data_IF_766986897307
#
_entry.id   IF_766986897307
#
_cell.length_a   1.000
_cell.length_b   1.000
_cell.length_c   1.000
_cell.angle_alpha   90.00
_cell.angle_beta   90.00
_cell.angle_gamma   90.00
#
_symmetry.space_group_name_H-M   'P 1'
#
loop_
_entity.id
_entity.type
_entity.pdbx_description
1 polymer ?
#
# COMPACT_ATOMS: atom_id res chain seq x y z
N UNK A 1 -18.55 38.40 11.43
CA UNK A 1 -18.99 37.78 12.37
C UNK A 1 -18.75 36.12 11.56
N UNK A 2 -17.52 35.82 12.72
CA UNK A 2 -17.10 34.37 12.95
C UNK A 2 -17.58 33.33 12.00
N UNK A 3 -17.34 32.50 10.91
CA UNK A 3 -17.97 31.02 10.94
C UNK A 3 -16.72 30.21 11.53
N UNK A 4 -16.75 29.27 12.42
CA UNK A 4 -16.60 28.72 13.24
C UNK A 4 -16.27 27.59 12.15
N UNK A 5 -15.23 27.13 11.82
CA UNK A 5 -14.83 26.03 11.51
C UNK A 5 -15.09 24.31 12.22
N UNK A 6 -16.49 24.24 12.05
CA UNK A 6 -16.94 22.65 12.61
C UNK A 6 -16.20 22.08 11.59
N UNK A 7 -14.99 21.22 11.79
CA UNK A 7 -14.64 19.87 11.37
C UNK A 7 -15.62 18.91 11.80
N UNK A 8 -15.80 18.36 11.28
CA UNK A 8 -16.66 17.15 12.10
C UNK A 8 -15.69 16.25 12.35
N UNK A 9 -15.98 15.66 13.47
CA UNK A 9 -16.02 13.90 13.95
C UNK A 9 -16.06 13.38 13.09
N UNK A 10 -16.64 13.10 11.65
CA UNK A 10 -16.54 11.87 11.15
C UNK A 10 -15.40 11.83 10.49
N UNK A 11 -15.00 13.12 9.47
CA UNK A 11 -14.09 12.72 9.07
C UNK A 11 -12.31 12.09 9.88
N UNK A 12 -12.16 12.03 11.19
CA UNK A 12 -11.33 11.54 11.69
C UNK A 12 -11.62 10.33 12.14
N UNK A 13 -12.68 9.79 12.58
CA UNK A 13 -12.96 8.35 12.67
C UNK A 13 -12.99 7.59 11.18
N UNK A 14 -13.55 7.77 10.19
CA UNK A 14 -13.65 7.63 9.04
C UNK A 14 -12.13 7.28 8.31
N UNK A 15 -11.11 8.01 8.48
CA UNK A 15 -9.50 8.32 7.99
C UNK A 15 -9.14 6.75 9.08
N UNK A 16 -9.53 6.59 10.44
CA UNK A 16 -9.02 5.75 11.40
C UNK A 16 -8.90 4.22 10.83
N UNK A 17 -11.12 4.44 10.31
CA UNK A 17 -11.26 3.19 10.16
C UNK A 17 -10.93 2.10 8.59
N UNK A 18 -10.62 3.84 7.36
CA UNK A 18 -10.10 3.03 6.31
C UNK A 18 -8.55 2.90 6.43
N UNK A 19 -7.90 3.32 7.37
CA UNK A 19 -6.29 2.83 7.26
C UNK A 19 -6.58 1.68 8.17
N UNK A 20 -6.98 1.51 9.40
CA UNK A 20 -6.91 0.67 10.04
C UNK A 20 -7.29 -0.90 9.12
N UNK A 21 -8.89 -0.26 8.07
CA UNK A 21 -9.11 -1.85 7.26
C UNK A 21 -7.86 -2.30 6.94
N UNK A 22 -7.48 -1.64 5.67
CA UNK A 22 -6.76 -1.44 4.81
C UNK A 22 -5.37 -2.64 5.44
N UNK A 23 -4.88 -1.59 6.52
CA UNK A 23 -3.83 -1.99 7.12
C UNK A 23 -3.87 -3.87 7.40
N UNK A 24 -4.69 -4.03 8.17
CA UNK A 24 -5.06 -5.11 8.94
C UNK A 24 -5.53 -5.89 7.58
N UNK A 25 -5.64 -5.91 6.36
CA UNK A 25 -5.48 -6.73 5.12
C UNK A 25 -4.08 -6.95 4.64
N UNK A 26 -3.24 -5.80 4.25
CA UNK A 26 -1.97 -6.10 4.55
C UNK A 26 -1.34 -7.44 5.37
N UNK A 27 -1.75 -7.02 6.69
CA UNK A 27 -1.16 -7.91 7.98
C UNK A 27 -1.92 -9.29 7.41
N UNK A 28 -2.62 -9.55 7.21
CA UNK A 28 -3.55 -10.84 6.85
C UNK A 28 -3.24 -11.29 5.45
N UNK A 29 -2.24 -10.49 4.76
CA UNK A 29 -2.30 -11.19 3.74
C UNK A 29 -0.08 -11.46 3.66
N UNK A 30 0.42 -10.71 4.13
CA UNK A 30 1.33 -10.81 4.64
C UNK A 30 1.63 -12.55 5.26
N UNK A 31 0.68 -12.27 6.55
CA UNK A 31 0.69 -13.87 7.41
C UNK A 31 0.28 -14.89 6.11
N UNK A 32 -0.97 -14.89 5.85
CA UNK A 32 -0.99 -16.20 4.68
C UNK A 32 0.04 -16.57 3.64
N UNK A 33 0.59 -15.30 2.83
CA UNK A 33 2.18 -15.37 1.94
C UNK A 33 3.07 -16.40 2.86
N UNK A 34 3.52 -15.79 3.78
CA UNK A 34 4.76 -16.19 4.82
C UNK A 34 4.25 -17.92 5.30
N UNK A 35 3.17 -17.72 5.62
CA UNK A 35 2.50 -18.76 5.72
C UNK A 35 2.69 -20.20 4.93
N UNK A 36 2.01 -20.09 3.44
CA UNK A 36 1.92 -20.57 2.38
C UNK A 36 0.78 -21.10 2.17
N UNK A 37 -0.05 -20.78 3.20
CA UNK A 37 -1.61 -20.60 3.01
C UNK A 37 -2.23 -19.40 2.34
N UNK A 38 -2.75 -19.83 1.05
CA UNK A 38 -3.62 -18.96 0.50
C UNK A 38 -3.02 -18.62 -0.84
N UNK A 39 -3.28 -18.61 -1.96
CA UNK A 39 -3.40 -18.72 -3.29
C UNK A 39 -4.43 -16.91 -3.46
N UNK A 40 -4.06 -16.15 -4.05
CA UNK A 40 -5.39 -15.25 -4.40
C UNK A 40 -5.74 -16.00 -5.35
N UNK A 41 -7.23 -16.40 -5.52
CA UNK A 41 -7.71 -17.16 -6.50
C UNK A 41 -8.12 -16.25 -7.44
N UNK A 42 -6.96 -15.72 -8.60
CA UNK A 42 -7.57 -14.81 -9.59
C UNK A 42 -7.96 -15.57 -10.69
N UNK A 43 -8.50 -16.83 -10.83
CA UNK A 43 -9.31 -18.22 -11.82
C UNK A 43 -10.74 -16.82 -11.95
N UNK A 44 -10.85 -15.98 -11.33
CA UNK A 44 -12.37 -15.21 -11.30
C UNK A 44 -12.42 -13.37 -11.67
N UNK A 45 -11.28 -13.34 -12.62
CA UNK A 45 -11.08 -12.36 -12.86
C UNK A 45 -11.03 -12.32 -14.64
N UNK A 46 -11.95 -11.67 -15.04
CA UNK A 46 -11.89 -11.82 -16.53
C UNK A 46 -10.76 -10.98 -17.52
N UNK A 47 -9.97 -11.84 -18.07
CA UNK A 47 -8.21 -12.00 -19.12
C UNK A 47 -8.81 -10.90 -20.34
N UNK A 48 -8.31 -9.67 -20.36
CA UNK A 48 -8.56 -8.54 -21.35
C UNK A 48 -7.31 -8.64 -22.16
N UNK A 49 -6.52 -9.85 -22.44
CA UNK A 49 -5.33 -9.47 -23.25
C UNK A 49 -5.93 -9.15 -24.85
N UNK A 50 -6.64 -9.47 -24.99
CA UNK A 50 -7.61 -8.94 -26.61
C UNK A 50 -7.95 -7.76 -26.78
N UNK A 51 -8.42 -7.23 -25.48
CA UNK A 51 -8.84 -5.73 -25.42
C UNK A 51 -7.73 -4.65 -25.52
N UNK A 52 -6.48 -4.39 -24.47
CA UNK A 52 -5.86 -3.60 -24.26
C UNK A 52 -5.93 -2.63 -23.50
N UNK A 53 -5.00 -1.81 -22.65
CA UNK A 53 -5.51 -0.99 -21.37
C UNK A 53 -6.14 -0.03 -22.84
N UNK A 54 -7.18 0.50 -21.65
CA UNK A 54 -8.05 1.77 -21.72
C UNK A 54 -8.05 3.15 -20.81
N UNK A 55 -7.53 3.28 -20.05
CA UNK A 55 -7.19 4.57 -19.28
C UNK A 55 -5.93 4.43 -18.40
N UNK A 56 -5.16 5.06 -18.51
CA UNK A 56 -4.21 5.16 -17.06
C UNK A 56 -3.45 6.90 -16.68
N UNK A 57 -3.61 6.37 -15.36
CA UNK A 57 -3.55 7.52 -14.26
C UNK A 57 -1.83 8.06 -14.59
N UNK A 58 -1.16 9.45 -15.39
CA UNK A 58 0.06 9.35 -15.25
C UNK A 58 0.24 10.20 -14.09
N UNK A 59 -0.10 10.97 -13.15
CA UNK A 59 0.06 11.50 -12.27
C UNK A 59 1.01 10.69 -11.33
N UNK A 60 1.97 11.24 -10.79
CA UNK A 60 2.68 11.13 -9.89
C UNK A 60 1.66 10.61 -8.54
N UNK A 61 2.12 9.45 -7.81
CA UNK A 61 1.50 9.34 -6.22
C UNK A 61 1.19 10.56 -5.31
N UNK A 62 0.13 10.42 -4.58
CA UNK A 62 -0.16 11.62 -3.75
C UNK A 62 -0.81 12.54 -4.68
N UNK A 63 -1.46 13.08 -5.82
CA UNK A 63 -1.64 13.62 -6.37
C UNK A 63 -3.60 13.50 -6.31
N UNK A 64 -4.02 12.13 -5.88
CA UNK A 64 -5.50 11.57 -5.71
C UNK A 64 -5.94 10.35 -6.95
N UNK A 65 -4.84 9.77 -7.14
CA UNK A 65 -4.44 8.81 -7.74
C UNK A 65 -5.34 7.66 -7.32
N UNK A 66 -5.71 7.16 -6.36
CA UNK A 66 -6.02 6.34 -5.35
C UNK A 66 -8.22 6.68 -5.61
N UNK A 67 -7.91 7.53 -5.20
CA UNK A 67 -9.64 8.28 -5.84
C UNK A 67 -9.72 7.90 -6.87
N UNK A 68 -9.02 8.16 -8.00
CA UNK A 68 -9.12 8.14 -8.92
C UNK A 68 -9.07 6.40 -10.20
N UNK A 69 -8.42 5.63 -8.98
CA UNK A 69 -8.73 4.36 -9.69
C UNK A 69 -10.15 3.48 -9.10
N UNK A 70 -10.27 4.24 -7.96
CA UNK A 70 -11.55 3.83 -7.20
C UNK A 70 -12.72 4.51 -8.24
N UNK A 71 -12.66 4.99 -8.75
CA UNK A 71 -13.49 6.19 -9.47
C UNK A 71 -13.74 5.54 -10.70
N UNK A 72 -12.28 4.86 -11.46
CA UNK A 72 -12.30 4.01 -12.75
C UNK A 72 -13.00 2.82 -12.48
N UNK A 73 -12.59 1.96 -11.21
CA UNK A 73 -13.14 0.60 -11.41
C UNK A 73 -15.07 0.99 -11.28
N UNK A 74 -15.40 2.32 -10.36
CA UNK A 74 -16.87 2.51 -10.65
C UNK A 74 -17.51 3.02 -12.26
N UNK A 75 -16.55 3.01 -12.87
CA UNK A 75 -16.98 3.39 -14.20
C UNK A 75 -16.72 1.76 -15.01
N UNK A 76 -16.50 0.94 -14.72
CA UNK A 76 -16.14 -0.16 -15.23
C UNK A 76 -14.88 -0.37 -16.20
N UNK A 77 -13.48 0.20 -15.52
CA UNK A 77 -12.67 0.24 -15.79
C UNK A 77 -11.72 -0.19 -14.65
N UNK A 78 -11.40 -2.03 -14.39
CA UNK A 78 -10.86 -2.46 -13.73
C UNK A 78 -9.18 -1.54 -13.49
N UNK A 79 -9.09 -1.04 -11.89
CA UNK A 79 -7.71 -0.29 -12.09
C UNK A 79 -7.09 -1.02 -11.33
N UNK A 80 -5.58 -0.87 -12.07
CA UNK A 80 -4.58 -1.29 -10.94
C UNK A 80 -3.78 -0.24 -10.08
N UNK A 81 -3.47 0.33 -8.94
CA UNK A 81 -3.37 1.19 -8.40
C UNK A 81 -2.02 0.64 -7.32
N UNK A 82 -0.97 1.19 -7.30
CA UNK A 82 0.29 1.12 -6.24
C UNK A 82 0.27 -0.01 -5.15
N UNK A 83 -1.29 0.65 -4.11
CA UNK A 83 -1.64 -0.21 -2.98
C UNK A 83 -1.81 -1.58 -3.31
N UNK A 84 -2.05 -2.18 -4.46
CA UNK A 84 -2.74 -3.26 -4.35
C UNK A 84 -1.54 -3.97 -5.53
N UNK A 85 -0.24 -3.13 -5.63
CA UNK A 85 0.57 -4.20 -6.26
C UNK A 85 1.18 -5.33 -5.92
N UNK A 86 1.78 -4.97 -4.24
CA UNK A 86 2.17 -6.13 -3.88
C UNK A 86 0.94 -7.55 -3.74
N UNK A 87 0.14 -7.60 -3.87
CA UNK A 87 -1.15 -8.60 -3.82
C UNK A 87 -1.09 -9.50 -5.53
N UNK A 88 -0.69 -8.82 -6.25
CA UNK A 88 -0.63 -9.10 -7.56
C UNK A 88 0.87 -9.75 -8.17
N UNK A 89 1.34 -10.94 -7.55
CA UNK A 89 2.20 -11.63 -7.39
C UNK A 89 3.00 -11.20 -8.94
N UNK A 90 2.94 -11.85 -10.03
CA UNK A 90 3.66 -11.92 -11.24
C UNK A 90 3.69 -10.51 -12.13
N UNK A 91 2.80 -9.89 -11.56
CA UNK A 91 2.86 -8.47 -11.71
C UNK A 91 4.25 -7.50 -11.02
N UNK A 92 4.20 -7.62 -9.93
CA UNK A 92 4.91 -7.01 -9.04
C UNK A 92 6.46 -7.76 -8.82
N UNK A 93 6.32 -9.08 -9.12
CA UNK A 93 7.75 -10.03 -9.48
C UNK A 93 8.33 -9.45 -10.65
N UNK A 94 7.77 -9.31 -11.54
CA UNK A 94 8.34 -9.16 -13.54
C UNK A 94 9.01 -7.42 -12.55
N UNK A 95 8.37 -6.44 -12.16
CA UNK A 95 9.00 -5.41 -11.81
C UNK A 95 10.09 -5.26 -11.07
N UNK A 96 10.08 -6.04 -9.70
CA UNK A 96 11.12 -6.15 -9.31
C UNK A 96 12.23 -6.97 -9.43
N UNK A 97 11.89 -8.10 -10.51
CA UNK A 97 13.15 -9.22 -11.27
C UNK A 97 14.40 -7.80 -12.40
N UNK A 98 13.10 -7.48 -13.02
CA UNK A 98 13.40 -6.94 -14.29
C UNK A 98 14.03 -5.31 -14.48
N UNK A 99 13.60 -4.53 -12.93
CA UNK A 99 13.59 -2.85 -13.43
C UNK A 99 13.39 -2.69 -11.81
N UNK A 100 13.07 -3.51 -10.77
CA UNK A 100 13.81 -2.67 -9.32
C UNK A 100 15.12 -2.92 -8.63
N UNK A 101 15.64 -4.69 -8.58
CA UNK A 101 16.30 -4.98 -8.50
C UNK A 101 17.46 -4.78 -9.33
N UNK A 102 17.25 -4.80 -10.50
CA UNK A 102 18.32 -4.72 -11.78
C UNK A 102 18.66 -3.18 -11.53
N UNK A 103 18.27 -2.06 -11.49
CA UNK A 103 18.22 -0.78 -10.92
C UNK A 103 19.55 -0.39 -9.82
N UNK A 104 19.45 -1.40 -8.73
CA UNK A 104 20.12 -1.60 -7.48
C UNK A 104 21.62 -1.99 -7.96
N UNK A 105 21.61 -3.01 -8.63
CA UNK A 105 22.51 -4.06 -9.23
C UNK A 105 23.45 -3.24 -9.74
N UNK A 106 22.92 -2.35 -10.80
CA UNK A 106 23.62 -1.39 -11.64
C UNK A 106 23.63 -0.04 -11.93
N UNK A 107 23.54 0.11 -10.52
CA UNK A 107 23.53 1.09 -9.61
C UNK A 107 23.07 2.48 -10.53
N UNK A 108 21.92 2.21 -11.56
CA UNK A 108 21.54 3.14 -12.29
C UNK A 108 19.79 2.96 -12.33
N UNK A 109 19.14 4.39 -12.43
CA UNK A 109 17.40 3.86 -12.80
C UNK A 109 17.60 3.18 -14.07
N UNK A 110 16.77 1.69 -13.68
CA UNK A 110 16.49 1.37 -15.13
C UNK A 110 15.28 1.62 -15.31
N UNK A 111 14.58 2.39 -16.55
CA UNK A 111 13.89 2.50 -17.07
C UNK A 111 13.33 0.53 -17.77
N UNK A 112 13.60 -0.14 -18.14
CA UNK A 112 12.73 -1.57 -18.59
C UNK A 112 11.91 -1.44 -19.17
N UNK A 113 11.24 -2.57 -19.35
CA UNK A 113 9.82 -2.96 -20.22
C UNK A 113 9.34 -3.61 -19.57
N UNK A 114 7.67 -2.81 -18.46
CA UNK A 114 7.08 -3.59 -17.80
C UNK A 114 6.22 -4.59 -19.06
N UNK A 115 5.67 -5.74 -18.26
CA UNK A 115 5.08 -6.74 -19.10
C UNK A 115 3.77 -6.00 -19.08
N UNK A 116 2.60 -5.33 -19.97
CA UNK A 116 1.47 -4.75 -19.73
C UNK A 116 0.01 -6.00 -19.86
N UNK A 117 1.01 -7.09 -20.84
CA UNK A 117 -0.32 -8.13 -20.46
C UNK A 117 -0.62 -8.62 -19.82
N UNK A 118 0.73 -8.87 -18.44
CA UNK A 118 0.87 -9.39 -17.12
C UNK A 118 -0.62 -8.86 -16.41
N UNK A 119 -0.98 -7.27 -17.05
CA UNK A 119 -2.07 -6.05 -15.83
C UNK A 119 -3.69 -6.95 -16.84
N UNK A 120 -3.51 -7.05 -18.24
CA UNK A 120 -4.56 -7.60 -18.86
C UNK A 120 -4.66 -8.98 -18.39
N UNK A 121 -4.25 -9.68 -17.70
CA UNK A 121 -4.46 -11.63 -17.65
C UNK A 121 -4.71 -11.04 -16.45
N UNK A 122 -3.98 -10.27 -15.75
CA UNK A 122 -4.53 -9.44 -14.50
C UNK A 122 -5.80 -9.19 -13.87
N UNK A 123 -7.00 -8.92 -15.15
CA UNK A 123 -7.83 -8.15 -14.63
C UNK A 123 -8.05 -6.91 -14.70
N UNK A 124 -7.03 -6.08 -15.51
CA UNK A 124 -6.55 -4.74 -15.17
C UNK A 124 -7.07 -4.28 -17.02
N UNK A 125 -7.45 -2.87 -16.78
CA UNK A 125 -7.68 -2.40 -18.21
C UNK A 125 -7.04 -1.10 -17.67
N UNK A 126 -7.07 -0.71 -16.70
CA UNK A 126 -6.33 0.63 -16.06
C UNK A 126 -5.35 0.58 -15.55
N UNK A 127 -4.75 1.76 -15.14
CA UNK A 127 -3.45 1.46 -14.18
C UNK A 127 -3.54 2.99 -13.43
N UNK A 128 -2.97 3.29 -12.56
CA UNK A 128 -2.85 4.83 -11.77
C UNK A 128 -1.56 4.64 -10.86
N UNK A 129 -0.87 5.73 -10.78
CA UNK A 129 -0.07 5.79 -9.45
C UNK A 129 1.43 4.97 -10.26
N UNK A 130 2.33 5.30 -9.56
CA UNK A 130 3.52 4.81 -9.59
C UNK A 130 3.65 3.13 -9.34
N UNK A 131 4.59 2.62 -10.13
CA UNK A 131 5.82 2.93 -11.44
C UNK A 131 4.91 2.99 -12.57
N UNK A 132 3.66 2.74 -12.86
CA UNK A 132 2.62 2.48 -14.84
C UNK A 132 2.98 4.04 -14.95
N UNK A 133 2.36 5.17 -14.11
CA UNK A 133 2.79 6.46 -14.66
C UNK A 133 4.07 7.19 -15.14
N UNK A 134 4.99 5.90 -14.74
CA UNK A 134 6.80 6.48 -15.66
C UNK A 134 6.48 6.16 -17.02
N UNK A 135 5.68 5.01 -17.15
CA UNK A 135 5.88 4.26 -18.87
C UNK A 135 4.54 4.80 -19.91
N UNK A 136 3.98 6.01 -19.48
CA UNK A 136 3.22 6.03 -20.60
C UNK A 136 3.29 6.41 -22.00
N UNK A 137 4.46 6.91 -21.80
CA UNK A 137 5.42 6.80 -24.17
C UNK A 137 5.23 5.51 -24.45
N UNK A 138 5.54 4.66 -23.80
CA UNK A 138 5.08 2.78 -23.79
C UNK A 138 4.21 2.72 -23.89
N UNK A 139 3.24 2.68 -22.99
CA UNK A 139 1.89 2.38 -23.41
C UNK A 139 0.72 2.61 -23.99
N UNK A 140 1.34 4.61 -24.72
CA UNK A 140 1.03 5.48 -25.54
C UNK A 140 1.40 4.91 -27.08
N UNK A 141 2.02 4.18 -26.85
CA UNK A 141 3.20 4.23 -28.14
C UNK A 141 2.45 2.09 -28.96
N UNK A 142 2.43 1.50 -27.23
CA UNK A 142 1.54 0.29 -27.69
C UNK A 142 0.27 -0.23 -27.63
N UNK A 143 -0.66 1.05 -27.04
CA UNK A 143 -2.04 1.02 -27.17
C UNK A 143 -2.46 2.68 -27.53
N UNK A 144 -2.95 2.90 -28.98
CA UNK A 144 -2.97 4.39 -29.19
C UNK A 144 -4.24 4.63 -28.86
N UNK A 145 -5.38 4.19 -28.24
CA UNK A 145 -6.75 4.37 -28.55
C UNK A 145 -6.61 4.63 -26.99
N UNK A 146 -5.87 4.48 -25.78
CA UNK A 146 -5.53 4.57 -24.43
C UNK A 146 -5.79 6.07 -24.40
N UNK A 147 -6.42 6.32 -23.10
CA UNK A 147 -6.87 7.72 -22.45
C UNK A 147 -6.14 7.86 -21.53
N UNK A 148 -5.46 8.69 -21.25
CA UNK A 148 -4.34 9.58 -20.13
C UNK A 148 -5.30 10.22 -19.03
N UNK A 149 -4.96 10.60 -18.03
CA UNK A 149 -5.75 11.10 -17.10
C UNK A 149 -4.07 11.71 -15.90
N UNK A 150 -3.80 12.84 -16.28
CA UNK A 150 -2.52 13.34 -15.60
C UNK A 150 -3.79 14.41 -14.11
N UNK A 151 -2.95 13.72 -13.13
CA UNK A 151 -3.84 14.28 -11.81
C UNK A 151 -2.95 15.02 -11.69
N UNK A 152 -3.11 16.26 -10.74
CA UNK A 152 -2.17 17.16 -10.40
C UNK A 152 -2.99 17.48 -8.92
N UNK A 153 -2.16 18.16 -7.99
CA UNK A 153 -2.38 18.91 -6.94
C UNK A 153 -2.73 20.78 -6.97
N UNK A 154 -2.97 21.45 -6.11
CA UNK A 154 -2.99 22.89 -5.79
C UNK A 154 -1.37 23.44 -6.53
N UNK A 155 -0.57 22.91 -5.96
CA UNK A 155 0.72 23.15 -5.82
C UNK A 155 1.62 22.11 -5.37
N UNK A 156 3.11 22.39 -6.07
CA UNK A 156 3.96 21.16 -5.95
C UNK A 156 4.70 20.94 -4.51
N UNK A 157 4.69 21.73 -3.57
CA UNK A 157 4.60 22.03 -2.42
C UNK A 157 3.95 21.31 -1.56
N UNK A 158 2.35 21.27 -2.07
CA UNK A 158 1.25 20.36 -1.24
C UNK A 158 1.63 19.30 -1.84
N UNK A 159 1.60 19.05 -3.06
CA UNK A 159 2.40 16.96 -3.23
C UNK A 159 3.26 16.91 -2.46
N UNK A 160 4.63 17.86 -2.25
CA UNK A 160 6.15 16.82 -1.93
C UNK A 160 5.71 17.08 -0.70
N UNK A 161 4.74 17.91 0.48
CA UNK A 161 4.37 17.55 2.09
C UNK A 161 4.02 16.30 1.63
N UNK A 162 3.05 15.73 0.88
CA UNK A 162 1.72 14.49 1.16
C UNK A 162 2.90 13.62 0.67
N UNK A 163 3.75 13.60 -0.14
CA UNK A 163 4.54 12.80 -0.80
C UNK A 163 5.46 12.30 0.47
N UNK A 164 6.38 13.16 1.22
CA UNK A 164 6.92 13.28 2.08
C UNK A 164 6.50 11.99 3.45
N UNK A 165 5.37 12.89 3.68
CA UNK A 165 4.42 12.16 5.02
C UNK A 165 4.07 10.59 4.64
N UNK A 166 3.98 10.31 3.19
CA UNK A 166 3.54 9.01 2.85
C UNK A 166 4.48 8.10 2.71
N UNK A 167 5.87 8.54 2.11
CA UNK A 167 6.77 7.53 1.88
C UNK A 167 7.55 7.10 3.49
N UNK A 168 7.63 7.98 4.21
CA UNK A 168 8.34 8.19 5.77
C UNK A 168 7.55 7.30 6.74
N UNK A 169 5.92 7.35 6.43
CA UNK A 169 5.16 6.81 7.06
C UNK A 169 5.47 5.00 6.54
N UNK A 170 5.66 4.94 5.44
CA UNK A 170 5.82 3.38 5.03
C UNK A 170 7.41 2.74 5.12
N UNK A 171 8.20 3.61 4.86
CA UNK A 171 9.66 3.30 5.27
C UNK A 171 10.08 3.11 6.70
N UNK A 172 9.91 3.91 7.35
CA UNK A 172 10.30 3.98 8.83
C UNK A 172 9.57 2.41 9.80
N UNK A 173 8.59 2.11 9.28
CA UNK A 173 7.66 1.09 9.94
C UNK A 173 8.36 -0.13 9.73
N UNK A 174 8.14 -0.52 8.01
CA UNK A 174 9.03 -1.22 7.37
C UNK A 174 10.09 -2.13 7.90
N UNK A 175 11.45 -1.25 8.56
CA UNK A 175 12.53 -1.69 8.83
C UNK A 175 12.45 -2.67 9.83
N UNK A 176 11.55 -2.86 10.79
CA UNK A 176 11.16 -3.79 11.39
C UNK A 176 11.20 -5.38 10.93
N UNK A 177 10.81 -5.52 9.57
CA UNK A 177 10.39 -6.50 8.95
C UNK A 177 10.74 -6.78 7.47
N UNK A 178 11.92 -6.17 7.89
CA UNK A 178 13.10 -6.43 6.52
C UNK A 178 13.12 -7.52 6.48
N UNK A 179 13.78 -8.80 7.20
CA UNK A 179 13.49 -10.20 7.51
C UNK A 179 12.63 -10.40 6.14
N UNK A 180 11.57 -10.44 6.21
CA UNK A 180 10.44 -10.99 5.29
C UNK A 180 10.97 -10.65 3.84
N UNK A 181 10.57 -11.68 2.73
CA UNK A 181 10.67 -11.16 1.34
C UNK A 181 10.44 -10.65 0.38
N UNK A 182 8.54 -10.39 1.26
CA UNK A 182 7.60 -9.78 0.67
C UNK A 182 7.91 -7.83 1.34
N UNK A 183 8.35 -8.03 2.52
CA UNK A 183 8.90 -6.35 2.45
C UNK A 183 10.43 -6.39 2.10
N UNK A 184 11.19 -7.02 1.36
CA UNK A 184 12.23 -6.58 0.92
C UNK A 184 11.79 -6.57 -0.41
N UNK A 185 10.92 -7.23 -1.28
CA UNK A 185 10.56 -6.31 -2.06
C UNK A 185 10.02 -5.24 -2.04
N UNK A 186 9.57 -4.93 -1.38
CA UNK A 186 9.10 -3.03 -1.45
C UNK A 186 10.33 -2.11 -0.82
N UNK A 187 11.64 -2.75 -0.45
CA UNK A 187 12.49 -1.97 0.02
C UNK A 187 13.31 -1.77 -1.57
N UNK A 188 13.27 -2.87 -1.70
CA UNK A 188 13.81 -2.80 -3.39
C UNK A 188 12.97 -1.39 -4.60
N UNK A 189 11.37 -1.74 -4.53
CA UNK A 189 10.25 -0.55 -5.46
C UNK A 189 10.61 0.90 -4.50
N UNK A 190 11.21 0.99 -3.23
CA UNK A 190 11.34 2.49 -2.61
C UNK A 190 12.32 3.10 -2.61
N UNK A 191 13.34 2.32 -3.27
CA UNK A 191 14.80 2.52 -3.67
C UNK A 191 14.71 3.04 -5.14
N UNK A 192 13.91 2.37 -5.46
CA UNK A 192 13.73 2.54 -7.11
C UNK A 192 12.67 3.89 -7.38
N UNK A 193 11.61 4.19 -6.76
CA UNK A 193 10.93 4.81 -6.40
C UNK A 193 11.59 6.82 -6.28
N UNK A 194 12.36 6.44 -5.01
CA UNK A 194 12.79 7.86 -4.22
C UNK A 194 13.79 8.33 -4.97
N UNK A 195 14.92 7.08 -6.00
CA UNK A 195 15.96 7.51 -6.76
C UNK A 195 15.15 7.96 -7.99
N UNK A 196 14.11 8.02 -8.38
CA UNK A 196 13.74 8.51 -9.72
C UNK A 196 12.98 9.50 -9.55
N UNK A 197 12.35 9.95 -8.09
CA UNK A 197 11.49 11.12 -8.02
C UNK A 197 12.65 12.17 -7.43
N UNK A 198 13.53 11.54 -6.61
CA UNK A 198 15.04 12.66 -6.21
C UNK A 198 15.50 13.06 -7.06
N UNK A 199 15.45 12.03 -8.61
CA UNK A 199 16.99 12.30 -9.68
C UNK A 199 18.04 12.08 -9.24
N UNK A 200 18.20 11.00 -8.18
CA UNK A 200 19.59 10.53 -7.25
C UNK A 200 19.53 9.18 -6.71
N UNK A 201 20.24 8.69 -8.00
CA UNK A 201 20.73 7.09 -7.81
C UNK A 201 21.57 6.67 -6.70
N UNK A 202 21.60 7.61 -5.45
CA UNK A 202 22.21 7.32 -4.13
C UNK A 202 21.15 6.79 -3.43
N UNK A 203 19.89 7.04 -3.59
CA UNK A 203 18.95 6.39 -2.94
C UNK A 203 18.85 4.54 -3.55
N UNK A 204 19.75 4.14 -4.45
CA UNK A 204 19.45 2.67 -4.86
C UNK A 204 20.15 2.19 -3.65
N UNK A 205 21.52 2.75 -3.81
CA UNK A 205 22.52 2.17 -2.57
C UNK A 205 22.02 2.51 -1.05
N UNK A 206 21.71 3.45 -0.90
CA UNK A 206 21.43 4.16 0.59
C UNK A 206 21.05 3.09 1.61
N UNK A 207 21.03 3.10 3.02
CA UNK A 207 20.86 2.15 3.90
C UNK A 207 19.44 2.48 4.43
N UNK A 208 18.84 0.95 4.97
CA UNK A 208 17.42 1.04 5.11
C UNK A 208 17.32 1.40 6.78
N UNK A 209 16.08 2.51 6.78
CA UNK A 209 15.27 3.27 5.97
C UNK A 209 16.10 4.50 5.45
N UNK A 210 15.65 4.24 4.26
CA UNK A 210 15.89 5.71 3.06
C UNK A 210 16.06 6.98 3.78
N UNK A 211 17.24 7.80 3.29
CA UNK A 211 17.80 8.51 4.07
C UNK A 211 16.24 9.70 3.61
N UNK A 212 16.45 10.98 4.47
CA UNK A 212 15.44 11.91 4.02
C UNK A 212 15.49 12.21 2.57
N UNK A 213 14.25 12.82 1.77
CA UNK A 213 14.77 13.04 0.80
C UNK A 213 14.86 14.24 0.49
N UNK A 214 15.42 14.86 -0.84
CA UNK A 214 15.52 16.31 -1.05
C UNK A 214 14.78 17.20 -1.56
N UNK A 215 13.97 17.80 -1.14
CA UNK A 215 12.41 18.19 -1.27
C UNK A 215 12.64 19.58 -3.16
N UNK A 216 13.75 20.29 -3.00
CA UNK A 216 13.82 21.19 -4.58
C UNK A 216 14.41 19.70 -5.94
N UNK A 217 15.00 18.63 -5.39
CA UNK A 217 14.80 17.69 -6.59
C UNK A 217 13.71 16.98 -6.35
N UNK A 218 12.65 16.39 -6.04
CA UNK A 218 11.83 15.86 -5.84
C UNK A 218 10.62 16.74 -6.63
N UNK A 219 10.58 18.09 -5.90
CA UNK A 219 9.73 18.97 -6.63
C UNK A 219 10.20 19.42 -7.83
N UNK A 220 11.31 19.41 -8.42
CA UNK A 220 11.83 19.56 -10.17
C UNK A 220 11.51 18.26 -10.89
N UNK A 221 11.80 17.03 -10.05
CA UNK A 221 10.99 15.67 -10.94
C UNK A 221 9.79 15.76 -11.77
N UNK A 222 8.95 16.23 -10.37
CA UNK A 222 7.27 16.24 -10.09
C UNK A 222 7.15 16.90 -11.49
N UNK A 223 7.63 18.55 -11.29
CA UNK A 223 7.04 19.41 -12.39
C UNK A 223 7.71 19.18 -13.90
N UNK A 224 8.70 18.20 -13.89
CA UNK A 224 9.51 17.83 -15.08
C UNK A 224 8.66 16.68 -15.44
N UNK A 225 8.15 16.00 -15.02
CA UNK A 225 7.11 14.69 -15.57
C UNK A 225 5.91 15.30 -15.63
N UNK A 226 5.56 16.19 -15.48
CA UNK A 226 4.29 16.99 -15.28
C UNK A 226 4.36 17.84 -16.99
N UNK A 227 5.03 18.39 -16.95
CA UNK A 227 5.38 18.89 -18.50
C UNK A 227 5.54 18.12 -19.43
N UNK A 228 6.74 17.13 -19.37
CA UNK A 228 6.55 15.68 -20.31
C UNK A 228 5.54 15.35 -20.49
N UNK A 229 4.54 15.06 -19.85
CA UNK A 229 3.28 14.30 -20.34
C UNK A 229 2.63 15.06 -21.09
N UNK A 230 2.38 16.55 -20.78
CA UNK A 230 1.86 17.52 -21.52
C UNK A 230 2.49 17.04 -23.04
N UNK A 231 3.47 17.86 -23.02
CA UNK A 231 4.53 17.72 -24.33
C UNK A 231 4.10 16.42 -25.24
N UNK A 232 4.00 15.38 -24.50
CA UNK A 232 3.85 13.98 -25.26
C UNK A 232 2.71 13.37 -25.73
N UNK A 233 1.85 13.64 -24.72
CA UNK A 233 0.37 13.12 -25.08
C UNK A 233 -0.43 14.09 -25.80
N UNK A 234 -1.27 13.98 -26.72
CA UNK A 234 -2.11 14.81 -28.03
C UNK A 234 -3.16 15.10 -26.77
N UNK A 235 -3.67 16.48 -26.79
CA UNK A 235 -4.53 17.43 -26.05
C UNK A 235 -5.98 16.27 -26.00
N UNK A 236 -6.22 15.39 -27.17
CA UNK A 236 -7.66 14.33 -27.56
C UNK A 236 -7.10 13.40 -26.48
N UNK A 237 -6.08 12.98 -26.17
CA UNK A 237 -5.93 11.77 -25.25
C UNK A 237 -5.35 11.54 -23.84
N UNK A 238 -5.79 13.15 -23.68
CA UNK A 238 -5.14 13.63 -22.01
C UNK A 238 -5.84 14.70 -21.85
N UNK A 239 -6.61 14.06 -20.50
CA UNK A 239 -7.12 15.06 -18.98
C UNK A 239 -6.29 15.35 -18.37
N UNK A 240 -6.11 16.56 -18.09
CA UNK A 240 -5.55 17.17 -16.92
C UNK A 240 -6.57 17.43 -15.92
N UNK A 241 -6.45 16.92 -14.69
CA UNK A 241 -7.11 16.72 -13.30
C UNK A 241 -6.77 16.79 -11.98
N UNK A 242 -7.81 17.40 -11.58
CA UNK A 242 -7.99 17.60 -9.71
C UNK A 242 -8.99 16.89 -9.48
N UNK A 243 -9.09 15.43 -8.53
CA UNK A 243 -10.07 15.10 -7.74
C UNK A 243 -11.03 15.70 -7.66
N UNK A 244 -10.52 16.90 -7.14
CA UNK A 244 -11.81 17.74 -6.55
C UNK A 244 -12.94 18.14 -7.42
N UNK A 245 -12.48 18.24 -8.90
CA UNK A 245 -13.48 18.58 -9.90
C UNK A 245 -14.90 17.70 -9.63
N UNK A 246 -14.48 16.53 -9.05
CA UNK A 246 -15.66 14.60 -9.15
C UNK A 246 -15.72 14.56 -10.57
N UNK A 247 -17.00 13.80 -11.18
CA UNK A 247 -17.34 13.40 -12.00
C UNK A 247 -17.24 13.91 -13.04
N UNK A 248 -17.85 14.95 -13.27
CA UNK A 248 -17.89 15.67 -14.89
C UNK A 248 -16.86 15.57 -15.30
N UNK A 249 -15.78 16.30 -15.18
CA UNK A 249 -14.62 16.22 -16.37
C UNK A 249 -14.27 15.14 -16.65
N UNK A 250 -14.45 14.12 -15.31
CA UNK A 250 -13.86 12.36 -15.79
C UNK A 250 -15.10 12.06 -16.82
N UNK A 251 -15.93 11.63 -16.51
CA UNK A 251 -16.94 11.39 -17.04
C UNK A 251 -17.69 11.64 -18.72
N UNK A 252 -17.24 13.13 -18.79
CA UNK A 252 -17.27 13.54 -19.93
C UNK A 252 -16.13 12.94 -21.21
N UNK A 253 -14.78 13.12 -20.50
CA UNK A 253 -13.42 12.83 -21.27
C UNK A 253 -13.49 11.13 -21.24
N UNK A 254 -14.24 10.44 -20.60
CA UNK A 254 -14.36 8.86 -21.04
C UNK A 254 -15.71 8.65 -21.62
N UNK A 255 -16.00 9.68 -22.54
CA UNK A 255 -17.43 9.21 -23.36
C UNK A 255 -18.32 8.84 -22.67
N UNK A 256 -18.32 8.61 -21.08
CA UNK A 256 -19.83 8.25 -20.16
C UNK A 256 -20.96 9.16 -20.58
N UNK A 257 -22.00 7.87 -20.75
CA UNK A 257 -23.36 8.49 -21.06
C UNK A 257 -23.56 9.69 -19.54
N UNK A 258 -24.52 10.30 -20.09
CA UNK A 258 -24.75 11.12 -19.15
C UNK A 258 -25.70 10.23 -18.00
N UNK A 259 -26.20 8.97 -18.07
CA UNK A 259 -26.84 8.27 -18.06
C UNK A 259 -26.21 7.29 -16.85
N UNK A 260 -24.59 6.83 -17.41
CA UNK A 260 -23.90 6.06 -16.86
C UNK A 260 -22.88 6.56 -15.68
N UNK A 261 -22.81 8.20 -15.66
CA UNK A 261 -22.13 8.75 -14.62
C UNK A 261 -22.56 8.68 -13.36
N UNK A 262 -21.54 8.18 -12.26
CA UNK A 262 -22.36 8.45 -10.81
C UNK A 262 -23.19 9.25 -10.24
N UNK A 263 -24.27 8.89 -9.77
CA UNK A 263 -24.57 10.78 -8.85
C UNK A 263 -24.56 10.32 -7.43
N UNK A 264 -23.34 9.30 -7.10
CA UNK A 264 -22.36 8.88 -5.71
C UNK A 264 -21.87 10.49 -5.58
N UNK A 265 -21.31 10.46 -4.22
CA UNK A 265 -20.09 11.58 -3.86
C UNK A 265 -19.05 10.94 -4.80
N UNK A 266 -18.00 12.05 -5.26
CA UNK A 266 -16.59 11.35 -6.14
C UNK A 266 -16.25 10.44 -4.66
N UNK A 267 -15.22 9.46 -5.36
CA UNK A 267 -14.84 8.70 -4.13
C UNK A 267 -13.46 9.49 -3.64
N UNK A 268 -13.11 9.46 -1.64
CA UNK A 268 -12.43 10.60 -1.14
C UNK A 268 -11.67 9.28 -0.16
N UNK A 269 -10.50 8.96 -0.60
CA UNK A 269 -9.99 8.24 0.25
C UNK A 269 -8.10 8.49 0.36
N UNK A 270 -7.69 7.65 0.99
CA UNK A 270 -6.32 7.52 1.27
C UNK A 270 -5.66 8.88 1.60
N UNK A 271 -6.21 9.62 2.50
CA UNK A 271 -6.03 11.13 3.45
C UNK A 271 -4.03 10.59 4.25
N UNK A 272 -3.29 11.42 4.22
CA UNK A 272 -2.46 11.72 5.10
C UNK A 272 -2.67 10.77 6.69
N UNK A 273 -3.98 11.14 7.06
CA UNK A 273 -4.37 10.49 7.90
C UNK A 273 -4.46 8.71 7.98
N UNK A 274 -5.08 8.62 7.10
CA UNK A 274 -5.48 7.29 6.82
C UNK A 274 -4.37 6.25 6.46
N UNK A 275 -3.66 7.19 5.91
CA UNK A 275 -1.62 5.89 5.45
C UNK A 275 -1.17 5.61 6.63
N UNK A 276 -1.67 7.12 7.55
CA UNK A 276 -0.65 6.79 9.03
C UNK A 276 -1.23 5.53 9.54
N UNK A 277 -2.22 5.24 10.19
CA UNK A 277 -3.15 4.43 10.32
C UNK A 277 -2.91 2.97 9.72
N UNK A 278 -2.90 2.95 8.08
CA UNK A 278 -2.46 2.13 7.72
C UNK A 278 -1.61 1.42 7.79
N UNK A 279 0.23 1.94 8.23
CA UNK A 279 1.27 1.37 8.03
C UNK A 279 1.42 0.90 9.86
N UNK A 280 0.46 1.66 10.84
CA UNK A 280 0.53 1.30 12.13
C UNK A 280 -0.13 0.01 12.34
N UNK A 281 -1.27 -0.16 11.48
CA UNK A 281 -1.95 -1.03 11.85
C UNK A 281 -1.66 -2.90 10.62
N UNK A 282 -0.91 -2.17 9.90
CA UNK A 282 0.16 -3.36 8.87
C UNK A 282 1.28 -3.84 9.71
N UNK A 283 2.23 -3.01 10.32
CA UNK A 283 3.75 -2.74 10.74
C UNK A 283 3.63 -3.39 12.44
N UNK A 284 2.88 -2.31 13.10
CA UNK A 284 3.42 -2.00 14.52
C UNK A 284 1.82 -2.79 15.34
N UNK A 285 0.90 -2.48 15.31
CA UNK A 285 -0.78 -2.98 15.47
C UNK A 285 0.02 -4.97 16.10
N UNK A 286 -0.01 -5.42 14.51
CA UNK A 286 0.21 -6.74 14.99
C UNK A 286 0.73 -7.68 15.78
N UNK A 287 2.18 -7.07 15.39
CA UNK A 287 3.20 -7.48 16.92
C UNK A 287 3.02 -7.63 18.34
N UNK A 288 1.89 -6.04 18.22
CA UNK A 288 1.89 -5.74 19.74
C UNK A 288 0.97 -6.75 20.05
N UNK A 289 -0.22 -6.56 19.38
CA UNK A 289 -1.16 -7.65 19.50
C UNK A 289 -0.95 -9.33 20.06
N UNK A 290 0.27 -9.66 19.16
CA UNK A 290 0.49 -10.88 18.94
C UNK A 290 1.15 -10.86 20.43
N UNK A 291 2.06 -10.30 21.16
CA UNK A 291 3.00 -9.70 22.38
C UNK A 291 2.07 -10.01 23.11
N UNK A 292 0.80 -9.35 23.71
CA UNK A 292 -0.02 -9.59 24.40
C UNK A 292 -0.99 -10.55 24.25
N UNK A 293 -1.16 -11.62 23.32
CA UNK A 293 -1.85 -12.73 23.68
C UNK A 293 -0.93 -13.69 24.40
N UNK A 294 0.79 -13.46 23.68
CA UNK A 294 2.01 -14.22 24.33
C UNK A 294 2.03 -14.48 25.72
N UNK A 295 1.97 -12.99 26.29
CA UNK A 295 2.18 -12.41 27.84
C UNK A 295 0.74 -13.06 28.63
N UNK A 296 -0.54 -13.00 27.88
CA UNK A 296 -1.63 -13.68 28.21
C UNK A 296 -1.42 -15.32 28.56
N UNK A 297 -0.92 -15.77 27.53
CA UNK A 297 -0.92 -17.19 27.46
C UNK A 297 0.22 -17.86 28.85
N UNK A 298 1.12 -16.63 28.17
CA UNK A 298 2.33 -17.30 29.54
C UNK A 298 1.94 -17.12 30.67
N UNK A 299 1.32 -16.09 31.35
CA UNK A 299 0.69 -15.74 32.61
C UNK A 299 -0.19 -16.51 33.22
N UNK A 300 -1.18 -17.49 31.94
CA UNK A 300 -1.88 -18.51 32.40
C UNK A 300 -1.10 -19.90 32.04
N UNK A 301 0.03 -20.06 31.89
CA UNK A 301 0.97 -21.43 32.28
C UNK A 301 1.84 -21.23 33.29
N UNK A 302 2.31 -20.27 33.79
CA UNK A 302 2.60 -19.49 34.96
C UNK A 302 1.44 -20.04 36.18
N UNK A 303 0.20 -19.29 36.29
CA UNK A 303 -0.92 -19.70 37.27
C UNK A 303 -0.82 -21.16 37.21
N UNK A 304 -0.95 -21.90 35.77
CA UNK A 304 -1.17 -23.46 35.99
C UNK A 304 -0.23 -24.44 36.87
N UNK A 305 1.54 -23.92 36.50
CA UNK A 305 2.66 -24.62 37.20
C UNK A 305 2.36 -23.95 38.33
N UNK A 306 2.58 -22.87 39.39
CA UNK A 306 2.53 -22.55 40.40
C UNK A 306 1.07 -23.14 41.34
N UNK A 307 -0.26 -23.43 40.68
CA UNK A 307 -1.20 -24.15 41.46
C UNK A 307 -0.90 -25.68 41.59
N UNK A 308 -0.20 -26.15 40.34
CA UNK A 308 0.38 -27.82 40.69
C UNK A 308 1.62 -27.86 41.59
N UNK A 309 2.33 -26.67 41.92
CA UNK A 309 3.60 -26.93 42.80
C UNK A 309 2.70 -26.23 43.89
N UNK A 310 1.81 -25.78 44.45
CA UNK A 310 0.77 -25.55 46.02
C UNK A 310 0.07 -27.23 46.13
N UNK A 311 -0.38 -27.57 44.97
CA UNK A 311 -0.88 -28.68 45.22
C UNK A 311 0.18 -30.21 45.62
N UNK A 312 1.19 -29.99 45.34
CA UNK A 312 2.02 -31.19 45.11
C UNK A 312 3.00 -30.37 46.48
N UNK A 313 2.63 -29.64 46.61
CA UNK A 313 3.16 -29.27 48.30
C UNK A 313 2.46 -29.29 49.48
N UNK A 314 1.25 -29.25 49.38
CA UNK A 314 0.17 -29.92 49.75
C UNK A 314 -0.46 -31.01 49.78
N UNK A 315 -0.17 -31.95 49.45
CA UNK A 315 -0.02 -33.70 49.52
C UNK A 315 0.95 -33.87 50.05
N UNK A 316 2.05 -33.67 49.69
CA UNK A 316 3.34 -33.94 50.29
C UNK A 316 2.98 -33.52 52.03
N UNK A 317 2.61 -32.42 52.08
CA UNK A 317 2.73 -32.02 54.04
C UNK A 317 1.31 -33.07 54.39
N UNK A 318 0.06 -33.66 53.55
CA UNK A 318 -0.85 -34.38 53.90
C UNK A 318 -0.05 -36.05 54.68
N UNK A 319 0.71 -36.59 53.47
CA UNK A 319 1.48 -37.83 53.45
C UNK A 319 1.98 -37.78 54.83
N UNK A 320 2.96 -36.37 55.29
CA UNK A 320 3.83 -36.25 56.16
C UNK A 320 2.52 -36.40 57.52
N UNK A 321 1.91 -36.03 57.58
CA UNK A 321 0.71 -36.10 58.89
C UNK A 321 0.25 -37.59 58.81
N UNK A 322 -0.12 -38.25 57.40
CA UNK A 322 -0.49 -39.66 57.63
C UNK A 322 0.63 -40.73 58.23
N UNK A 323 1.83 -40.16 58.02
CA UNK A 323 2.40 -41.03 58.28
C UNK A 323 3.17 -40.84 60.00
N UNK A 324 2.80 -39.81 60.22
CA UNK A 324 3.26 -39.62 61.29
C UNK A 324 2.13 -39.95 62.71
N UNK A 325 0.89 -39.83 62.09
CA UNK A 325 -0.59 -40.33 62.48
C UNK A 325 -0.20 -42.19 63.02
N UNK A 326 0.33 -42.41 61.96
CA UNK A 326 0.29 -43.96 61.92
C UNK A 326 1.55 -44.72 62.85
N UNK A 327 2.62 -43.78 63.41
CA UNK A 327 3.59 -44.26 63.88
C UNK A 327 3.72 -44.31 65.57
N UNK A 328 1.93 -43.81 65.85
CA UNK A 328 1.19 -43.30 67.33
C UNK A 328 0.15 -44.44 67.66
N UNK A 329 0.30 -45.13 66.94
CA UNK A 329 -0.50 -46.58 67.03
C UNK A 329 -0.01 -47.48 67.79
N UNK A 330 1.18 -48.02 67.29
CA UNK A 330 1.50 -48.90 67.44
C UNK A 330 2.94 -48.78 68.93
N UNK A 331 2.49 -47.71 69.91
CA UNK A 331 3.26 -47.72 71.06
C UNK A 331 2.53 -48.01 72.03
#
# INVERSE_FOLDING_TARGET
MSRSHYRSNNGFLDDVKSGCLVGLGHFKWLVTKTLGVGGRDDSSRQDFSNEGLKVVGVGYGRTGTYSLGLALDELGYPTLHTQHLYETGDIFDHLVDNIFLKSIEENKVVVGKPDFNLLLKGGYVATVDLPFALYFEQIRDQYPDCKFILTTREDSETWFRSWNVMTSSITQPAQYASMFTHVKKLEYYMRYLFATVNDDKEFLTSPWPLPPQNKEKAIASYERHNQLVRDTIPPSHLLEYNVRQGWEPLCRFLEVSVAGCPMTPFPKSNSARAVKWQSYSSFIGPPILVSLILMILFSGALRRIRSVADWCCHERSRLLQLLSKGKGKDS
#
